data_IF_179968171235
#
_entry.id   IF_179968171235
#
_cell.length_a   1.000
_cell.length_b   1.000
_cell.length_c   1.000
_cell.angle_alpha   90.00
_cell.angle_beta   90.00
_cell.angle_gamma   90.00
#
_symmetry.space_group_name_H-M   'P 1'
#
loop_
_entity.id
_entity.type
_entity.pdbx_description
1 polymer ?
#
# COMPACT_ATOMS: atom_id res chain seq x y z
N UNK A 1 -32.50 -23.55 -1.79
CA UNK A 1 -33.05 -24.18 -0.88
C UNK A 1 -31.81 -24.01 0.02
N UNK A 2 -32.22 -23.28 1.10
CA UNK A 2 -31.41 -22.68 2.28
C UNK A 2 -30.89 -23.89 3.55
N UNK A 3 -29.84 -24.25 3.65
CA UNK A 3 -29.72 -25.41 4.85
C UNK A 3 -29.53 -24.30 5.87
N UNK A 4 -29.56 -24.21 6.85
CA UNK A 4 -29.11 -23.45 8.26
C UNK A 4 -28.46 -24.57 8.83
N UNK A 5 -27.35 -24.14 9.12
CA UNK A 5 -26.54 -25.36 10.07
C UNK A 5 -26.16 -24.29 11.52
N UNK A 6 -27.10 -24.80 12.54
CA UNK A 6 -26.99 -24.78 13.69
C UNK A 6 -25.41 -25.15 14.91
N UNK A 7 -24.45 -24.25 14.94
CA UNK A 7 -23.21 -24.19 15.49
C UNK A 7 -22.83 -24.79 17.03
N UNK A 8 -24.04 -24.90 17.38
CA UNK A 8 -24.36 -24.61 19.05
C UNK A 8 -25.58 -25.43 19.46
N UNK A 9 -25.71 -26.70 20.55
CA UNK A 9 -26.32 -27.23 21.36
C UNK A 9 -27.82 -26.41 21.85
N UNK A 10 -29.14 -26.93 21.40
CA UNK A 10 -30.27 -26.37 21.71
C UNK A 10 -30.12 -25.11 22.76
N UNK A 11 -30.61 -23.82 22.25
CA UNK A 11 -30.26 -22.76 23.06
C UNK A 11 -30.76 -21.21 23.02
N UNK A 12 -29.98 -20.85 21.98
CA UNK A 12 -29.20 -19.95 21.34
C UNK A 12 -29.84 -20.14 19.58
N UNK A 13 -30.53 -18.88 19.33
CA UNK A 13 -30.33 -18.37 18.25
C UNK A 13 -30.01 -18.03 16.87
N UNK A 14 -28.55 -18.58 16.58
CA UNK A 14 -27.65 -18.75 15.44
C UNK A 14 -27.66 -19.33 14.51
N UNK A 15 -28.49 -18.92 13.53
CA UNK A 15 -28.39 -19.33 12.16
C UNK A 15 -27.15 -18.66 11.43
N UNK A 16 -26.48 -19.76 11.17
CA UNK A 16 -25.32 -19.62 9.83
C UNK A 16 -25.95 -19.43 8.74
N UNK A 17 -26.58 -18.59 7.98
CA UNK A 17 -27.32 -18.62 6.49
C UNK A 17 -25.85 -18.60 5.65
N UNK A 18 -26.04 -19.47 5.03
CA UNK A 18 -24.98 -19.46 3.63
C UNK A 18 -26.11 -18.82 2.57
N UNK A 19 -25.49 -17.37 2.01
CA UNK A 19 -25.79 -16.68 1.08
C UNK A 19 -25.14 -17.46 -0.03
N UNK A 20 -26.46 -17.63 -1.24
CA UNK A 20 -25.43 -18.14 -2.47
C UNK A 20 -24.70 -17.37 -3.43
N UNK A 21 -24.26 -17.86 -3.86
CA UNK A 21 -23.36 -16.72 -4.62
C UNK A 21 -23.63 -15.71 -5.88
N UNK A 22 -24.24 -14.95 -5.57
CA UNK A 22 -25.16 -13.99 -6.69
C UNK A 22 -24.75 -12.70 -6.36
N UNK A 23 -24.64 -12.06 -7.57
CA UNK A 23 -24.38 -10.71 -7.79
C UNK A 23 -24.84 -9.63 -6.93
N UNK A 24 -26.08 -9.82 -6.29
CA UNK A 24 -26.73 -9.36 -5.17
C UNK A 24 -26.41 -9.56 -4.03
N UNK A 25 -26.25 -10.70 -3.76
CA UNK A 25 -25.18 -11.39 -2.61
C UNK A 25 -23.44 -10.66 -2.33
N UNK A 26 -22.85 -10.86 -3.48
CA UNK A 26 -21.68 -10.29 -3.67
C UNK A 26 -21.66 -8.74 -3.02
N UNK A 27 -23.15 -8.02 -3.68
CA UNK A 27 -22.78 -6.46 -2.95
C UNK A 27 -23.12 -6.54 -1.58
N UNK A 28 -24.02 -7.48 -0.72
CA UNK A 28 -24.20 -7.37 0.22
C UNK A 28 -23.16 -7.48 0.94
N UNK A 29 -22.09 -8.64 0.73
CA UNK A 29 -20.64 -8.43 1.88
C UNK A 29 -19.45 -7.68 1.42
N UNK A 30 -19.47 -6.85 0.23
CA UNK A 30 -18.91 -6.11 0.03
C UNK A 30 -19.31 -4.50 0.36
N UNK A 31 -20.23 -4.21 0.67
CA UNK A 31 -20.62 -2.73 1.72
C UNK A 31 -19.76 -3.23 2.81
N UNK A 32 -19.04 -2.20 3.50
CA UNK A 32 -18.54 -1.83 4.55
C UNK A 32 -19.78 -1.37 5.45
N UNK A 33 -19.47 -2.44 7.04
CA UNK A 33 -20.29 -2.24 7.86
C UNK A 33 -20.55 -0.76 8.64
N UNK A 34 -22.02 -0.73 8.70
CA UNK A 34 -22.41 1.39 8.87
C UNK A 34 -22.46 1.49 7.61
N UNK A 35 -21.88 1.65 6.17
CA UNK A 35 -22.27 1.98 5.10
C UNK A 35 -24.38 1.77 5.07
N UNK A 36 -24.71 2.91 4.63
CA UNK A 36 -26.21 3.50 4.07
C UNK A 36 -25.96 3.41 2.98
N UNK A 37 -26.67 2.83 2.22
CA UNK A 37 -27.00 2.82 0.65
C UNK A 37 -28.25 2.93 -0.32
N UNK A 38 -29.20 3.64 1.15
CA UNK A 38 -30.19 3.28 1.18
C UNK A 38 -30.89 4.67 0.10
N UNK A 39 -30.23 5.85 0.37
CA UNK A 39 -30.35 7.04 0.43
C UNK A 39 -29.12 7.44 -0.65
N UNK A 40 -29.53 6.92 -2.20
CA UNK A 40 -28.73 7.11 -3.30
C UNK A 40 -28.46 8.84 -3.65
N UNK A 41 -29.48 9.62 -3.17
CA UNK A 41 -29.23 10.83 -3.20
C UNK A 41 -28.42 11.62 -2.37
N UNK A 42 -28.30 10.94 -1.25
CA UNK A 42 -27.54 11.98 -0.45
C UNK A 42 -26.89 10.71 0.47
N UNK A 43 -25.35 10.22 -0.42
CA UNK A 43 -25.02 8.82 0.60
C UNK A 43 -24.33 9.35 1.69
N UNK A 44 -24.80 8.83 2.95
CA UNK A 44 -23.93 9.36 4.25
C UNK A 44 -23.06 9.15 4.21
N UNK A 45 -21.58 9.89 4.75
CA UNK A 45 -20.06 9.24 4.80
C UNK A 45 -20.04 8.22 5.63
N UNK A 46 -18.92 7.30 5.30
CA UNK A 46 -18.58 5.97 6.22
C UNK A 46 -18.66 6.46 7.80
N UNK A 47 -19.09 6.27 8.98
CA UNK A 47 -18.71 7.18 10.18
C UNK A 47 -17.26 6.56 10.44
N UNK A 48 -16.23 7.64 10.63
CA UNK A 48 -15.28 7.74 11.20
C UNK A 48 -13.98 7.45 10.14
N UNK A 49 -14.64 7.31 8.83
CA UNK A 49 -13.59 7.31 7.99
C UNK A 49 -12.99 8.44 7.63
N UNK A 50 -11.48 8.23 7.70
CA UNK A 50 -10.42 9.73 7.57
C UNK A 50 -9.68 9.68 6.82
N UNK A 51 -8.51 10.18 6.17
CA UNK A 51 -7.90 10.01 4.97
C UNK A 51 -6.66 9.52 6.03
N UNK A 52 -5.72 8.56 5.39
CA UNK A 52 -4.40 8.07 5.83
C UNK A 52 -3.35 9.36 6.59
N UNK A 53 -3.30 10.35 5.75
CA UNK A 53 -2.44 11.42 6.49
C UNK A 53 -2.98 12.14 7.86
N UNK A 54 -4.25 12.62 8.14
CA UNK A 54 -5.29 12.48 9.32
C UNK A 54 -4.65 11.62 10.46
N UNK A 55 -5.10 10.37 9.84
CA UNK A 55 -4.44 9.05 10.77
C UNK A 55 -3.23 8.98 11.43
N UNK A 56 -2.32 8.79 10.40
CA UNK A 56 -1.16 9.28 10.90
C UNK A 56 -0.74 10.05 11.99
N UNK A 57 -1.47 11.06 11.56
CA UNK A 57 -0.84 12.35 12.68
C UNK A 57 -1.76 12.63 13.90
N UNK A 58 -2.88 12.43 13.77
CA UNK A 58 -3.40 12.95 15.15
C UNK A 58 -5.23 11.98 14.99
N UNK A 59 -5.41 11.28 14.00
CA UNK A 59 -6.47 9.92 14.27
C UNK A 59 -6.40 8.67 14.65
N UNK A 60 -5.28 8.41 14.73
CA UNK A 60 -5.01 7.03 15.37
C UNK A 60 -5.41 6.93 16.85
N UNK A 61 -5.90 7.99 17.54
CA UNK A 61 -6.23 7.43 19.25
C UNK A 61 -8.07 7.67 18.91
N UNK A 62 -8.71 7.80 17.66
CA UNK A 62 -10.11 7.78 17.50
C UNK A 62 -10.26 6.49 17.48
N UNK A 63 -11.56 5.84 18.65
CA UNK A 63 -12.48 4.87 18.70
C UNK A 63 -12.94 4.53 17.18
N UNK A 64 -12.63 3.36 16.32
CA UNK A 64 -13.43 2.86 15.53
C UNK A 64 -13.13 4.11 13.95
N UNK A 65 -11.70 4.47 14.23
CA UNK A 65 -11.00 4.88 13.27
C UNK A 65 -11.09 4.20 12.22
N UNK A 66 -11.69 4.28 10.56
CA UNK A 66 -11.15 3.49 9.69
C UNK A 66 -10.42 4.76 8.32
N UNK A 67 -10.07 4.18 8.34
CA UNK A 67 -8.69 4.36 6.86
C UNK A 67 -8.96 3.48 5.53
N UNK A 68 -9.29 4.35 4.33
CA UNK A 68 -9.17 3.80 3.33
C UNK A 68 -8.00 3.52 2.11
N UNK A 69 -7.51 2.38 1.84
CA UNK A 69 -6.30 2.72 1.49
C UNK A 69 -5.36 2.00 0.16
N UNK A 70 -4.76 1.89 -0.85
CA UNK A 70 -4.67 1.22 -1.88
C UNK A 70 -3.32 0.48 -1.37
N UNK A 71 -3.35 -0.40 -1.80
CA UNK A 71 -1.65 -1.48 -1.98
C UNK A 71 -0.75 -0.60 -3.11
N UNK A 72 0.47 -0.11 -2.40
CA UNK A 72 1.55 0.52 -3.74
C UNK A 72 2.08 -0.52 -3.84
N UNK A 73 2.54 -1.32 -2.61
CA UNK A 73 3.88 -2.54 -2.87
C UNK A 73 3.38 -3.56 -2.01
N UNK A 74 4.05 -4.69 -2.49
CA UNK A 74 4.06 -5.74 -1.51
C UNK A 74 5.40 -6.45 -1.58
N UNK A 75 6.02 -6.23 0.10
CA UNK A 75 7.70 -6.31 -0.02
C UNK A 75 7.34 -7.59 -0.11
N UNK A 76 8.78 -8.80 -0.05
CA UNK A 76 9.45 -9.55 0.64
C UNK A 76 9.05 -10.28 1.50
N UNK A 77 8.52 -11.70 1.71
CA UNK A 77 7.94 -12.08 3.29
C UNK A 77 8.87 -12.86 4.00
N UNK A 78 9.47 -12.06 5.15
CA UNK A 78 10.40 -12.45 6.14
C UNK A 78 10.06 -13.47 7.01
N UNK A 79 11.00 -14.35 7.57
CA UNK A 79 10.76 -15.55 8.93
C UNK A 79 11.49 -14.63 9.71
N UNK A 80 10.83 -14.20 10.84
CA UNK A 80 11.45 -13.59 12.13
C UNK A 80 11.77 -13.97 13.15
N UNK A 81 12.53 -14.56 13.97
CA UNK A 81 12.76 -15.41 15.54
C UNK A 81 12.28 -13.99 16.64
N UNK A 82 10.71 -14.41 17.07
CA UNK A 82 10.62 -13.89 18.09
C UNK A 82 9.94 -14.87 19.55
N UNK A 83 10.74 -13.83 20.71
CA UNK A 83 10.53 -14.66 21.68
C UNK A 83 11.63 -15.73 21.59
N UNK A 84 12.87 -15.42 22.45
CA UNK A 84 14.27 -16.10 23.41
C UNK A 84 14.62 -17.19 22.12
N UNK A 85 14.72 -16.74 20.63
CA UNK A 85 14.74 -17.68 19.70
C UNK A 85 14.15 -19.18 19.56
N UNK A 86 12.98 -18.93 20.19
CA UNK A 86 12.19 -20.48 20.16
C UNK A 86 11.17 -20.13 19.47
N UNK A 87 10.53 -19.25 18.40
CA UNK A 87 9.35 -19.45 17.37
C UNK A 87 9.71 -18.51 16.12
N UNK A 88 9.79 -19.30 14.76
CA UNK A 88 10.13 -18.51 14.05
C UNK A 88 8.40 -17.62 13.51
N UNK A 89 8.48 -16.75 12.99
CA UNK A 89 7.24 -15.90 12.66
C UNK A 89 7.17 -15.20 11.28
N UNK A 90 6.29 -15.29 10.56
CA UNK A 90 6.34 -14.67 9.10
C UNK A 90 5.79 -13.44 9.08
N UNK A 91 6.58 -12.28 8.90
CA UNK A 91 6.39 -10.88 8.65
C UNK A 91 6.09 -10.85 7.18
N UNK A 92 5.33 -9.87 6.75
CA UNK A 92 5.16 -9.59 5.60
C UNK A 92 4.62 -7.48 5.51
N UNK A 93 5.66 -6.43 5.29
CA UNK A 93 5.63 -5.16 4.93
C UNK A 93 5.10 -4.61 3.60
N UNK A 94 3.77 -4.08 3.85
CA UNK A 94 2.92 -3.78 2.46
C UNK A 94 3.45 -1.90 2.52
N UNK A 95 3.63 -1.45 1.34
CA UNK A 95 3.07 0.39 1.12
C UNK A 95 2.25 0.11 1.37
N UNK A 96 1.33 0.82 1.54
CA UNK A 96 -0.08 1.45 1.18
C UNK A 96 -0.24 3.17 1.15
N UNK A 97 -1.18 3.52 0.80
CA UNK A 97 -1.34 5.24 0.11
C UNK A 97 -2.84 5.46 -0.07
N UNK A 98 -2.78 6.31 0.07
CA UNK A 98 -4.00 7.40 -0.58
C UNK A 98 -3.39 8.38 -0.70
N UNK A 99 -4.34 9.70 -1.36
CA UNK A 99 -4.00 11.21 -1.83
C UNK A 99 -3.53 11.60 -0.91
N UNK A 100 -3.24 11.28 0.69
CA UNK A 100 -2.97 12.41 1.41
C UNK A 100 -1.36 11.75 2.14
N UNK A 101 -1.02 11.09 1.79
CA UNK A 101 -0.23 10.07 2.75
C UNK A 101 0.44 8.26 1.81
N UNK A 102 1.66 8.08 2.18
CA UNK A 102 1.90 6.71 2.09
C UNK A 102 2.55 6.17 3.07
N UNK A 103 2.49 4.81 3.52
CA UNK A 103 3.05 4.92 5.14
C UNK A 103 3.36 2.95 4.79
N UNK A 104 3.84 2.12 5.78
CA UNK A 104 3.93 0.29 5.72
C UNK A 104 2.43 0.36 6.65
N UNK A 105 2.20 -0.77 6.09
CA UNK A 105 1.09 -1.96 6.51
C UNK A 105 2.19 -3.42 7.07
N UNK A 106 2.15 -3.14 8.10
CA UNK A 106 2.98 -4.34 8.48
C UNK A 106 1.94 -5.75 9.14
N UNK A 107 2.15 -6.54 8.86
CA UNK A 107 1.41 -7.83 8.63
C UNK A 107 1.72 -9.17 9.40
N UNK A 108 1.88 -9.72 10.32
CA UNK A 108 1.93 -10.94 10.98
C UNK A 108 1.55 -12.13 10.97
N UNK A 109 2.05 -13.26 10.80
CA UNK A 109 1.38 -14.62 10.92
C UNK A 109 0.67 -15.09 9.89
N UNK A 110 -0.57 -15.06 9.92
CA UNK A 110 -1.54 -15.64 8.96
C UNK A 110 -1.84 -14.56 8.46
N UNK A 111 -1.83 -13.49 9.22
CA UNK A 111 -2.03 -11.96 8.23
C UNK A 111 -1.68 -11.92 7.04
N UNK A 112 0.00 -12.47 6.76
CA UNK A 112 0.93 -12.08 5.85
C UNK A 112 0.30 -13.29 4.57
N UNK A 113 -0.07 -14.51 4.86
CA UNK A 113 -0.56 -15.54 4.21
C UNK A 113 -2.11 -14.59 3.45
N UNK A 114 -2.94 -14.23 3.73
CA UNK A 114 -4.04 -13.51 3.36
C UNK A 114 -3.68 -12.71 1.82
N UNK A 115 -2.51 -11.76 2.74
CA UNK A 115 -2.00 -10.73 1.59
C UNK A 115 -1.48 -11.19 0.09
N UNK A 116 -1.57 -13.03 -0.41
CA UNK A 116 -1.15 -13.35 -1.62
C UNK A 116 -1.33 -12.47 -2.12
N UNK A 117 -3.22 -12.29 -2.09
CA UNK A 117 -3.88 -12.13 -3.33
C UNK A 117 -4.17 -10.27 -3.60
N UNK A 118 -3.35 -9.52 -2.81
CA UNK A 118 -3.15 -8.41 -3.02
C UNK A 118 -2.54 -7.62 -3.85
N UNK A 119 -3.20 -6.94 -4.99
CA UNK A 119 -2.10 -6.57 -6.13
C UNK A 119 -2.35 -5.14 -6.46
N UNK A 120 -0.47 -4.75 -6.14
CA UNK A 120 -0.51 -3.57 -6.31
C UNK A 120 -0.83 -2.55 -7.49
N UNK A 121 -1.36 -1.33 -6.94
CA UNK A 121 -2.50 -0.35 -7.59
C UNK A 121 -3.72 -0.51 -8.20
N UNK A 122 -4.29 -1.98 -7.37
CA UNK A 122 -5.60 -2.56 -7.81
C UNK A 122 -5.96 -2.56 -6.45
N UNK A 123 -5.52 -3.10 -5.52
CA UNK A 123 -6.32 -3.78 -4.28
C UNK A 123 -6.58 -2.61 -3.59
N UNK A 124 -7.97 -2.38 -2.89
CA UNK A 124 -8.35 -1.27 -1.86
C UNK A 124 -8.55 -2.52 -0.38
N UNK A 125 -8.09 -1.30 0.58
CA UNK A 125 -8.25 -2.21 1.44
C UNK A 125 -9.00 -0.93 2.59
N UNK A 126 -10.08 -1.24 3.56
CA UNK A 126 -10.62 -0.50 4.24
C UNK A 126 -10.57 -0.69 5.53
N UNK A 127 -9.28 -0.21 6.28
CA UNK A 127 -8.96 -0.83 7.70
C UNK A 127 -9.71 -0.36 8.68
N UNK A 128 -10.76 -0.94 9.76
CA UNK A 128 -11.67 -0.46 10.86
C UNK A 128 -10.48 -0.65 12.15
N UNK A 129 -9.99 0.29 13.18
CA UNK A 129 -8.89 0.19 13.71
C UNK A 129 -8.04 -0.10 13.43
N UNK A 130 -7.13 0.00 12.96
CA UNK A 130 -5.93 -0.01 13.15
C UNK A 130 -4.80 0.23 13.71
N UNK A 131 -3.56 0.08 14.21
CA UNK A 131 -2.63 0.31 15.17
C UNK A 131 -1.31 0.63 14.89
N UNK A 132 -1.47 1.94 14.89
CA UNK A 132 -0.09 2.59 14.78
C UNK A 132 1.10 2.24 15.56
N UNK A 133 2.32 2.03 14.47
CA UNK A 133 3.28 1.64 14.24
C UNK A 133 4.50 2.99 14.56
N UNK A 134 4.81 3.12 15.44
CA UNK A 134 5.45 4.75 15.52
C UNK A 134 7.04 3.82 14.72
N UNK A 135 7.74 5.57 14.76
CA UNK A 135 8.67 5.35 13.65
C UNK A 135 9.86 4.48 14.84
N UNK A 136 11.10 3.74 14.03
CA UNK A 136 11.66 3.28 15.11
C UNK A 136 13.15 3.98 15.03
N UNK A 137 13.76 4.63 16.01
CA UNK A 137 14.85 5.24 15.84
C UNK A 137 16.05 4.46 15.66
N UNK A 138 16.06 3.19 15.45
CA UNK A 138 17.34 2.66 15.30
C UNK A 138 17.78 2.04 13.99
N UNK A 139 16.97 2.43 13.00
CA UNK A 139 16.94 2.09 11.26
C UNK A 139 17.82 3.05 11.00
N UNK A 140 18.76 3.00 10.20
CA UNK A 140 19.12 4.50 9.26
C UNK A 140 18.76 5.08 8.57
N UNK A 141 17.45 4.95 8.49
CA UNK A 141 16.35 5.96 7.30
C UNK A 141 15.32 5.86 8.11
N UNK A 142 14.61 7.33 7.49
CA UNK A 142 13.67 7.74 8.59
C UNK A 142 12.56 7.03 7.96
N UNK A 143 11.95 6.11 8.87
CA UNK A 143 10.44 5.49 7.75
C UNK A 143 9.87 6.12 8.66
N UNK A 144 8.56 6.85 8.23
CA UNK A 144 7.60 7.91 8.78
C UNK A 144 6.70 6.35 9.29
N UNK A 145 5.65 6.95 10.58
CA UNK A 145 5.26 5.81 11.02
C UNK A 145 3.59 5.35 10.21
N UNK A 146 4.23 3.78 10.30
CA UNK A 146 3.31 2.68 9.89
C UNK A 146 2.36 2.57 10.78
N UNK A 147 1.55 1.39 10.32
CA UNK A 147 0.32 0.81 10.86
C UNK A 147 0.23 -0.60 10.40
N UNK A 148 -0.23 -1.29 11.66
CA UNK A 148 -0.54 -2.86 11.90
C UNK A 148 -1.91 -3.21 12.34
N UNK A 149 -2.28 -4.58 12.10
CA UNK A 149 -3.20 -5.26 12.47
C UNK A 149 -3.39 -6.05 13.58
N UNK A 150 -3.91 -5.68 14.45
CA UNK A 150 -4.45 -6.28 15.52
C UNK A 150 -5.63 -6.83 15.51
N UNK A 151 -6.07 -7.50 17.19
CA UNK A 151 -6.66 -8.57 16.90
C UNK A 151 -8.13 -7.91 16.71
N UNK A 152 -8.40 -6.23 17.16
CA UNK A 152 -9.37 -5.93 16.72
C UNK A 152 -9.91 -5.29 15.68
N UNK A 153 -8.88 -5.42 14.56
CA UNK A 153 -8.89 -4.86 13.16
C UNK A 153 -9.35 -5.64 12.74
N UNK A 154 -10.49 -4.59 11.77
CA UNK A 154 -11.32 -5.33 10.39
C UNK A 154 -10.68 -4.81 9.30
N UNK A 155 -10.68 -5.78 8.55
CA UNK A 155 -10.21 -5.29 7.01
C UNK A 155 -11.25 -6.09 5.78
N UNK A 156 -11.63 -4.72 5.13
CA UNK A 156 -12.30 -5.59 3.85
C UNK A 156 -11.50 -4.88 2.98
N UNK A 157 -11.77 -6.25 2.20
CA UNK A 157 -10.84 -6.04 0.96
C UNK A 157 -11.58 -5.81 -0.55
N UNK A 158 -10.93 -4.66 -1.45
CA UNK A 158 -12.13 -4.48 -2.21
C UNK A 158 -13.15 -4.11 -1.67
N UNK A 159 -13.93 -3.37 -0.91
CA UNK A 159 -15.07 -2.85 -0.89
C UNK A 159 -16.34 -1.74 -1.81
N UNK A 160 -17.09 -2.30 -2.12
CA UNK A 160 -18.03 -1.81 -3.13
C UNK A 160 -18.70 -0.42 -2.73
N UNK A 161 -18.31 0.66 -2.52
CA UNK A 161 -18.73 2.13 -1.58
C UNK A 161 -18.18 3.04 -2.49
N UNK A 162 -18.77 4.24 -1.82
CA UNK A 162 -18.44 5.36 -3.05
C UNK A 162 -16.54 5.79 -3.36
N UNK A 163 -16.39 6.16 -2.26
CA UNK A 163 -14.79 6.74 -1.58
C UNK A 163 -14.31 5.34 -2.22
N UNK A 164 -14.22 4.01 -1.72
CA UNK A 164 -13.42 3.17 -2.87
C UNK A 164 -13.52 3.52 -4.16
N UNK A 165 -14.61 3.52 -5.16
CA UNK A 165 -14.81 4.06 -6.53
C UNK A 165 -13.92 5.04 -6.84
N UNK A 166 -14.10 6.12 -6.08
CA UNK A 166 -13.14 7.29 -6.72
C UNK A 166 -11.29 7.08 -5.58
N UNK A 167 -11.20 5.96 -4.74
CA UNK A 167 -9.60 6.20 -4.75
C UNK A 167 -9.32 5.12 -5.84
N UNK A 168 -10.28 3.99 -6.45
CA UNK A 168 -9.89 3.33 -7.49
C UNK A 168 -9.20 3.97 -8.72
N UNK A 169 -10.47 4.79 -9.26
CA UNK A 169 -10.37 6.56 -9.99
C UNK A 169 -9.01 6.92 -9.51
N UNK A 170 -9.13 7.72 -8.82
CA UNK A 170 -7.28 8.30 -8.81
C UNK A 170 -6.86 7.73 -8.77
N UNK A 171 -6.51 6.16 -7.94
CA UNK A 171 -5.31 5.59 -8.43
C UNK A 171 -4.93 5.55 -9.97
N UNK A 172 -5.60 5.14 -10.56
CA UNK A 172 -5.70 4.66 -11.60
C UNK A 172 -5.31 6.06 -12.71
N UNK A 173 -5.40 7.29 -12.59
CA UNK A 173 -5.06 8.63 -13.19
C UNK A 173 -3.68 9.04 -12.64
N UNK A 174 -3.51 8.20 -11.53
CA UNK A 174 -2.20 8.62 -11.08
C UNK A 174 -1.20 7.77 -11.69
N UNK A 175 -1.48 6.31 -11.49
CA UNK A 175 -0.51 5.19 -12.57
C UNK A 175 -0.52 5.45 -13.73
N UNK A 176 -1.32 5.86 -14.32
CA UNK A 176 -1.32 6.48 -15.89
C UNK A 176 -0.59 7.65 -16.04
N UNK A 177 -0.46 8.82 -15.04
CA UNK A 177 0.44 9.78 -14.77
C UNK A 177 2.01 9.69 -14.24
N UNK A 178 2.28 8.95 -13.73
CA UNK A 178 3.28 8.41 -13.34
C UNK A 178 3.85 7.01 -13.89
N UNK A 179 3.10 6.29 -14.81
CA UNK A 179 3.36 5.97 -16.48
C UNK A 179 3.63 6.57 -17.52
N UNK A 180 3.56 8.15 -17.54
CA UNK A 180 3.56 9.31 -18.81
C UNK A 180 5.31 9.44 -18.38
N UNK A 181 6.16 8.79 -19.12
CA UNK A 181 7.32 9.44 -19.22
C UNK A 181 7.51 11.47 -19.44
N UNK A 182 8.40 11.45 -18.59
CA UNK A 182 8.76 13.06 -18.20
C UNK A 182 9.14 13.38 -19.36
N UNK A 183 8.63 14.24 -20.46
CA UNK A 183 9.42 15.17 -21.87
C UNK A 183 10.09 15.74 -21.15
N UNK A 184 11.41 15.29 -21.64
CA UNK A 184 12.28 16.37 -21.81
C UNK A 184 12.22 17.89 -21.27
N UNK A 185 12.42 18.70 -20.53
CA UNK A 185 12.14 20.31 -20.60
C UNK A 185 12.54 20.77 -21.80
N UNK A 186 11.44 21.60 -22.25
CA UNK A 186 11.99 22.07 -23.75
C UNK A 186 13.25 23.08 -23.88
N UNK A 187 13.94 23.62 -24.32
CA UNK A 187 15.06 24.88 -24.11
C UNK A 187 15.85 24.61 -23.21
N UNK A 188 15.61 23.75 -22.20
CA UNK A 188 16.21 23.79 -20.64
C UNK A 188 17.31 22.40 -21.07
N UNK A 189 17.49 21.27 -21.80
CA UNK A 189 18.06 19.97 -22.54
C UNK A 189 17.98 19.22 -23.62
N UNK A 190 18.93 19.32 -24.01
CA UNK A 190 19.41 19.25 -25.75
C UNK A 190 19.62 17.76 -25.53
N UNK A 191 18.07 16.64 -25.47
CA UNK A 191 18.54 15.37 -25.41
C UNK A 191 19.48 14.82 -26.84
N UNK A 192 19.25 15.32 -27.91
CA UNK A 192 20.00 14.88 -29.04
C UNK A 192 21.69 15.36 -29.14
N UNK A 193 21.62 16.57 -28.68
CA UNK A 193 23.63 16.82 -28.90
C UNK A 193 23.80 16.01 -27.38
N UNK A 194 22.74 15.73 -25.98
CA UNK A 194 23.80 15.15 -25.15
C UNK A 194 23.85 13.64 -24.94
N UNK A 195 23.04 13.01 -26.03
CA UNK A 195 22.89 11.57 -26.72
C UNK A 195 24.15 11.44 -27.52
N UNK A 196 24.22 12.17 -28.64
CA UNK A 196 25.04 12.33 -29.84
C UNK A 196 25.91 13.26 -30.24
N UNK A 197 26.61 14.10 -29.29
CA UNK A 197 27.05 15.64 -29.67
C UNK A 197 28.61 14.60 -29.49
N UNK A 198 29.78 15.62 -29.76
CA UNK A 198 31.14 15.31 -29.68
C UNK A 198 31.65 14.96 -28.23
N UNK A 199 30.77 15.54 -27.33
CA UNK A 199 31.21 15.52 -25.79
C UNK A 199 31.00 14.90 -24.76
N UNK A 200 30.86 13.68 -24.13
CA UNK A 200 29.80 12.99 -23.02
C UNK A 200 30.91 13.26 -22.09
N UNK A 201 30.21 14.01 -21.02
CA UNK A 201 31.00 14.37 -19.41
C UNK A 201 30.41 12.77 -18.74
N UNK A 202 31.36 12.09 -18.70
CA UNK A 202 31.06 11.02 -17.76
C UNK A 202 30.99 11.86 -16.57
N UNK A 203 30.02 11.45 -15.48
CA UNK A 203 30.35 11.76 -13.60
C UNK A 203 29.45 10.60 -13.39
N UNK A 204 30.91 10.17 -12.11
CA UNK A 204 30.19 9.38 -11.06
C UNK A 204 29.02 10.00 -10.50
N UNK A 205 28.33 8.74 -9.52
CA UNK A 205 27.17 8.85 -8.57
C UNK A 205 27.51 10.06 -7.19
N UNK A 206 29.22 9.65 -7.36
CA UNK A 206 29.49 10.82 -5.96
C UNK A 206 30.05 12.14 -6.42
N UNK A 207 30.21 12.71 -7.74
CA UNK A 207 30.69 13.98 -8.54
C UNK A 207 29.18 14.65 -8.72
N UNK A 208 28.40 13.17 -8.88
CA UNK A 208 27.09 14.31 -9.47
C UNK A 208 26.02 14.46 -7.47
N UNK A 209 26.44 13.76 -6.44
CA UNK A 209 26.23 13.79 -5.03
C UNK A 209 27.28 15.11 -4.30
N UNK A 210 28.06 15.31 -4.62
CA UNK A 210 28.97 16.84 -4.31
C UNK A 210 28.42 17.40 -4.47
N UNK A 211 28.41 17.31 -6.47
CA UNK A 211 28.13 18.90 -6.88
C UNK A 211 26.74 19.37 -6.43
N UNK A 212 25.37 18.33 -6.11
CA UNK A 212 24.21 18.44 -5.33
C UNK A 212 24.06 19.27 -3.66
N UNK A 213 25.10 19.01 -3.63
CA UNK A 213 25.38 19.41 -2.25
C UNK A 213 26.11 20.84 -1.93
N UNK A 214 27.13 20.88 -2.76
CA UNK A 214 27.87 22.40 -3.07
C UNK A 214 27.16 23.35 -3.20
N UNK A 215 25.68 22.75 -3.73
CA UNK A 215 24.64 24.12 -4.50
C UNK A 215 23.47 23.67 -4.75
N UNK A 216 22.63 23.71 -3.41
CA UNK A 216 21.42 23.60 -2.87
C UNK A 216 20.37 24.11 -3.67
N UNK A 217 20.50 24.91 -4.13
CA UNK A 217 19.03 25.76 -4.65
C UNK A 217 19.26 25.81 -5.93
N UNK A 218 20.57 25.05 -6.84
CA UNK A 218 20.06 24.86 -8.33
C UNK A 218 19.20 23.63 -8.84
N UNK A 219 18.75 23.50 -9.37
CA UNK A 219 17.55 22.17 -9.72
C UNK A 219 18.74 21.83 -11.15
N UNK A 220 19.15 20.41 -11.03
CA UNK A 220 19.54 19.35 -11.94
C UNK A 220 18.56 18.82 -12.45
N UNK A 221 19.23 18.13 -13.85
CA UNK A 221 18.37 17.84 -14.74
C UNK A 221 19.38 16.66 -15.52
N UNK A 222 19.30 15.43 -16.02
CA UNK A 222 19.93 14.89 -16.89
C UNK A 222 20.10 13.49 -17.07
N UNK A 223 20.62 12.59 -17.76
CA UNK A 223 20.14 11.20 -17.86
C UNK A 223 21.71 10.36 -17.37
N UNK A 224 20.83 9.13 -16.64
CA UNK A 224 21.85 8.24 -15.62
C UNK A 224 21.76 7.18 -16.40
N UNK A 225 22.79 6.45 -16.39
CA UNK A 225 23.15 5.55 -17.49
C UNK A 225 23.70 4.49 -16.65
N UNK A 226 23.04 3.36 -16.05
CA UNK A 226 23.68 1.90 -15.35
C UNK A 226 23.69 1.07 -15.78
N UNK A 227 24.86 0.22 -15.20
CA UNK A 227 24.92 -1.31 -15.94
C UNK A 227 25.37 -1.52 -14.26
N UNK A 228 24.32 -2.40 -14.00
CA UNK A 228 23.95 -2.97 -12.69
C UNK A 228 24.67 -4.58 -13.58
N UNK A 229 26.29 -4.65 -12.59
CA UNK A 229 26.86 -6.04 -12.44
C UNK A 229 26.75 -6.63 -11.57
N UNK A 230 27.27 -8.08 -11.72
CA UNK A 230 26.78 -9.10 -10.49
C UNK A 230 25.34 -9.37 -9.89
N UNK A 231 24.28 -8.54 -10.49
CA UNK A 231 23.15 -9.02 -10.08
C UNK A 231 22.19 -10.10 -10.00
N UNK A 232 22.45 -10.76 -8.95
CA UNK A 232 21.75 -12.30 -8.70
C UNK A 232 20.33 -12.51 -8.59
N UNK A 233 20.00 -12.42 -9.79
CA UNK A 233 18.82 -12.59 -10.21
C UNK A 233 17.89 -13.97 -9.79
N UNK A 234 18.76 -14.79 -9.79
CA UNK A 234 18.21 -16.34 -9.10
C UNK A 234 18.06 -16.13 -7.64
N UNK A 235 18.90 -15.52 -7.07
CA UNK A 235 18.77 -15.67 -5.53
C UNK A 235 17.78 -14.81 -5.19
N UNK A 236 17.75 -14.07 -5.85
CA UNK A 236 15.88 -12.72 -5.66
C UNK A 236 14.68 -13.27 -6.05
N UNK A 237 14.87 -13.85 -6.74
CA UNK A 237 13.58 -14.32 -7.74
C UNK A 237 12.91 -15.67 -6.52
N UNK A 238 14.25 -16.49 -6.49
CA UNK A 238 14.04 -17.51 -5.50
C UNK A 238 13.20 -16.66 -3.90
N UNK A 239 13.55 -15.81 -3.87
CA UNK A 239 13.04 -14.98 -2.21
C UNK A 239 11.73 -14.14 -2.57
N UNK A 240 11.46 -14.14 -3.95
CA UNK A 240 10.34 -13.32 -4.27
C UNK A 240 10.52 -11.90 -3.94
N UNK A 241 12.29 -11.19 -4.18
CA UNK A 241 12.80 -10.11 -3.97
C UNK A 241 12.57 -9.76 -5.73
N UNK A 242 12.00 -9.99 -6.39
CA UNK A 242 12.80 -9.76 -7.98
C UNK A 242 11.66 -8.24 -8.55
N UNK A 243 12.26 -7.30 -8.80
CA UNK A 243 11.98 -6.29 -9.08
C UNK A 243 10.59 -5.79 -7.82
N UNK A 244 10.78 -5.65 -6.81
CA UNK A 244 10.26 -4.99 -5.16
C UNK A 244 10.70 -3.36 -5.25
N UNK A 245 11.01 -2.68 -6.28
CA UNK A 245 11.10 -1.45 -6.01
C UNK A 245 10.24 -0.78 -6.86
N UNK A 246 9.98 0.14 -5.82
CA UNK A 246 9.08 1.68 -6.41
C UNK A 246 9.32 1.89 -7.63
N UNK A 247 8.24 2.22 -8.31
CA UNK A 247 8.92 2.89 -9.83
C UNK A 247 7.66 3.92 -9.75
#
# INVERSE_FOLDING_TARGET
>A
MYTPINPSDAGTKQFIQFLPDTPQNQRLCRAPLEYDDIDTQNPKPLPGLMTLGQYLKTGHDIQGARILVCVKNVGARKLIMIQDRTREVALLEITVYDDTASCVLTLWEDKANSAKLWKPSETILLLTSPKLVPPRDTKPMHWSAGISLNYNTLVDVDPDFQDAKWLREWVKNRVRKEGVYLSFPKGLWDAENAVHGPFRPLFTLAEVDDFARSDPDTDFTGKLNLAILEFNLLELHRRDMMCSAEW
#
